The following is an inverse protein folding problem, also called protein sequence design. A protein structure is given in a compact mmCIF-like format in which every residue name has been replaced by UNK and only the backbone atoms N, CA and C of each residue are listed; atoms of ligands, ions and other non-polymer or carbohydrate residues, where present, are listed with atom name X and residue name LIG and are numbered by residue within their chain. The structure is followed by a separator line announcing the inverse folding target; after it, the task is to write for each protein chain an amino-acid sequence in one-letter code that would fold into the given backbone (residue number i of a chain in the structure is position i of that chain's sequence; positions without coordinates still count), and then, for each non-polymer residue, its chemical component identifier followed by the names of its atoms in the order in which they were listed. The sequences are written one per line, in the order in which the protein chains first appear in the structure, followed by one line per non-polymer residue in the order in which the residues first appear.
data_IF_401804769894
#
_entry.id   IF_401804769894
#
_cell.length_a   1.000
_cell.length_b   1.000
_cell.length_c   1.000
_cell.angle_alpha   90.00
_cell.angle_beta   90.00
_cell.angle_gamma   90.00
#
_symmetry.space_group_name_H-M   'P 1'
#
loop_
_entity.id
_entity.type
_entity.pdbx_description
1 polymer ?
#
# COMPACT_ATOMS: atom_id res chain seq x y z
N UNK A 1 35.03 -15.73 -9.36
CA UNK A 1 33.89 -16.08 -7.98
C UNK A 1 33.53 -16.00 -7.19
N UNK A 2 33.81 -14.97 -6.70
CA UNK A 2 33.30 -14.04 -5.36
C UNK A 2 31.72 -13.64 -5.49
N UNK A 3 31.41 -13.17 -6.39
CA UNK A 3 30.07 -12.33 -6.50
C UNK A 3 29.16 -13.45 -6.65
N UNK A 4 29.58 -14.76 -7.41
CA UNK A 4 28.87 -15.93 -7.82
C UNK A 4 27.95 -16.28 -6.98
N UNK A 5 28.91 -16.69 -5.57
CA UNK A 5 28.55 -17.15 -4.75
C UNK A 5 27.70 -16.46 -3.63
N UNK A 6 28.10 -14.93 -3.79
CA UNK A 6 26.90 -13.91 -3.03
C UNK A 6 25.81 -14.13 -3.41
N UNK A 7 25.58 -13.65 -4.49
CA UNK A 7 24.29 -13.32 -5.43
C UNK A 7 23.88 -15.10 -5.36
N UNK A 8 24.10 -15.83 -5.41
CA UNK A 8 23.13 -17.45 -5.44
C UNK A 8 23.11 -17.54 -4.04
N UNK A 9 23.58 -16.81 -2.37
CA UNK A 9 23.35 -17.04 -1.48
C UNK A 9 21.62 -15.96 -1.08
N UNK A 10 21.90 -14.52 -1.47
CA UNK A 10 21.42 -13.80 -1.50
C UNK A 10 19.92 -14.21 -2.13
N UNK A 11 20.08 -14.46 -3.39
CA UNK A 11 18.38 -15.80 -3.99
C UNK A 11 17.91 -16.25 -3.00
N UNK A 12 18.87 -17.27 -2.02
CA UNK A 12 18.21 -18.38 -1.25
C UNK A 12 17.45 -17.63 -0.24
N UNK A 13 18.12 -16.47 -0.26
CA UNK A 13 17.87 -15.97 1.32
C UNK A 13 16.28 -15.03 1.08
N UNK A 14 16.06 -14.93 -0.03
CA UNK A 14 15.39 -14.20 -0.80
C UNK A 14 13.79 -14.74 -0.90
N UNK A 15 14.64 -15.93 -1.23
CA UNK A 15 13.10 -17.14 -1.80
C UNK A 15 12.62 -18.08 -0.56
N UNK A 16 13.64 -17.76 0.49
CA UNK A 16 13.28 -18.17 1.72
C UNK A 16 12.04 -17.34 2.34
N UNK A 17 12.55 -15.75 2.39
CA UNK A 17 11.65 -14.93 3.09
C UNK A 17 10.32 -14.84 2.58
N UNK A 18 10.32 -15.30 0.82
CA UNK A 18 9.39 -14.94 0.10
C UNK A 18 7.99 -16.28 0.84
N UNK A 19 8.73 -17.42 0.92
CA UNK A 19 7.78 -18.94 1.30
C UNK A 19 6.92 -18.47 2.58
N UNK A 20 8.29 -17.52 3.94
CA UNK A 20 7.62 -17.30 4.74
C UNK A 20 6.39 -16.46 4.98
N UNK A 21 6.36 -15.40 3.92
CA UNK A 21 5.53 -14.41 3.97
C UNK A 21 4.22 -14.88 3.20
N UNK A 22 4.26 -15.67 2.23
CA UNK A 22 3.28 -16.71 1.80
C UNK A 22 2.32 -17.13 2.26
N UNK A 23 3.19 -17.95 2.88
CA UNK A 23 2.63 -19.21 4.18
C UNK A 23 1.85 -17.77 5.42
N UNK A 24 2.55 -17.16 5.61
CA UNK A 24 1.96 -15.94 6.62
C UNK A 24 0.69 -15.54 6.46
N UNK A 25 0.48 -15.01 5.23
CA UNK A 25 -0.38 -14.43 4.48
C UNK A 25 -1.57 -15.24 4.52
N UNK A 26 -1.41 -16.67 3.76
CA UNK A 26 -2.49 -17.56 3.89
C UNK A 26 -2.77 -17.77 5.31
N UNK A 27 -2.00 -17.81 6.42
CA UNK A 27 -2.68 -18.15 7.69
C UNK A 27 -3.25 -17.25 8.69
N UNK A 28 -3.02 -15.96 7.72
CA UNK A 28 -3.49 -14.71 8.64
C UNK A 28 -4.83 -14.50 8.10
N UNK A 29 -5.57 -14.73 6.87
CA UNK A 29 -6.64 -14.77 6.45
C UNK A 29 -7.01 -16.11 6.62
N UNK A 30 -6.65 -17.52 6.69
CA UNK A 30 -8.17 -19.00 7.44
C UNK A 30 -8.14 -18.72 8.31
N UNK A 31 -6.96 -18.73 9.47
CA UNK A 31 -7.25 -18.51 11.18
C UNK A 31 -7.30 -17.28 11.54
N UNK A 32 -6.89 -16.19 10.89
CA UNK A 32 -7.13 -14.83 11.72
C UNK A 32 -5.34 -14.82 11.81
N UNK A 33 -5.38 -13.11 12.34
CA UNK A 33 -4.07 -12.94 12.78
C UNK A 33 -3.49 -13.12 14.25
N UNK A 34 -4.80 -13.67 15.51
CA UNK A 34 -4.30 -13.95 16.33
C UNK A 34 -4.01 -15.22 16.88
N UNK A 35 -4.89 -15.75 16.19
CA UNK A 35 -4.49 -17.37 16.14
C UNK A 35 -3.45 -18.09 15.39
N UNK A 36 -3.05 -17.18 14.47
CA UNK A 36 -1.65 -17.52 13.94
C UNK A 36 -0.20 -17.49 14.74
N UNK A 37 0.68 -18.38 14.43
CA UNK A 37 1.75 -18.49 15.49
C UNK A 37 3.00 -18.38 14.45
N UNK A 38 3.89 -18.28 15.14
CA UNK A 38 5.55 -18.16 14.36
C UNK A 38 5.69 -19.81 14.15
N UNK A 39 5.23 -20.72 14.91
CA UNK A 39 5.25 -22.17 15.08
C UNK A 39 4.58 -22.68 13.55
N UNK A 40 3.07 -22.03 13.44
CA UNK A 40 2.30 -22.44 12.58
C UNK A 40 2.37 -21.94 11.54
N UNK A 41 3.23 -20.82 11.02
CA UNK A 41 4.06 -20.11 9.86
C UNK A 41 5.38 -21.11 9.02
N UNK A 42 5.77 -21.47 10.31
CA UNK A 42 7.30 -22.03 10.40
C UNK A 42 7.34 -23.78 9.50
N UNK A 43 5.85 -24.34 10.32
CA UNK A 43 5.66 -25.82 9.60
C UNK A 43 4.87 -25.57 8.24
N UNK A 44 4.36 -24.45 8.08
CA UNK A 44 3.73 -24.30 6.61
C UNK A 44 4.27 -24.04 5.91
N UNK A 45 5.50 -22.65 5.86
CA UNK A 45 6.37 -22.38 4.98
C UNK A 45 7.62 -23.42 4.80
N UNK A 46 7.67 -24.78 5.54
CA UNK A 46 8.36 -25.79 5.88
C UNK A 46 10.37 -25.08 5.80
N UNK A 47 9.92 -24.39 6.84
CA UNK A 47 11.67 -23.94 7.41
C UNK A 47 11.29 -24.04 9.31
N UNK A 48 12.42 -23.61 9.68
CA UNK A 48 12.63 -23.69 11.28
C UNK A 48 11.88 -22.31 11.74
N UNK A 49 11.41 -22.41 12.60
CA UNK A 49 10.95 -21.14 13.93
C UNK A 49 11.84 -19.77 13.63
N UNK A 50 13.35 -20.30 13.54
CA UNK A 50 14.64 -19.42 13.77
C UNK A 50 14.70 -18.82 12.31
N UNK A 51 14.47 -19.41 11.49
CA UNK A 51 14.33 -18.92 10.07
C UNK A 51 13.04 -17.90 10.26
N UNK A 52 11.85 -17.72 10.59
CA UNK A 52 10.60 -17.25 10.63
C UNK A 52 10.88 -15.72 11.33
N UNK A 53 11.84 -16.10 12.86
CA UNK A 53 12.31 -14.57 13.55
C UNK A 53 13.84 -14.06 12.53
N UNK A 54 13.87 -14.61 11.75
CA UNK A 54 14.92 -13.66 11.36
C UNK A 54 14.54 -12.94 10.47
N UNK A 55 12.98 -13.52 9.58
CA UNK A 55 12.40 -12.06 8.48
C UNK A 55 11.68 -11.34 9.57
N UNK A 56 10.86 -11.61 10.89
CA UNK A 56 10.59 -10.36 11.45
C UNK A 56 9.57 -11.35 12.81
N UNK A 57 9.34 -10.58 13.87
CA UNK A 57 8.19 -10.91 14.74
C UNK A 57 6.86 -11.28 14.06
N UNK A 58 5.26 -11.87 14.64
CA UNK A 58 4.54 -11.54 13.79
C UNK A 58 3.99 -10.19 13.21
N UNK A 59 4.46 -9.10 14.05
CA UNK A 59 3.54 -7.85 13.36
C UNK A 59 4.89 -7.49 12.19
N UNK A 60 5.99 -7.89 12.51
CA UNK A 60 7.05 -7.24 11.30
C UNK A 60 6.91 -7.68 9.84
N UNK A 61 6.08 -9.09 10.18
CA UNK A 61 5.61 -10.46 9.14
C UNK A 61 4.45 -9.55 8.45
N UNK A 62 3.29 -9.20 9.58
CA UNK A 62 2.08 -8.63 8.50
C UNK A 62 2.44 -7.74 7.68
N UNK A 63 3.55 -6.30 8.57
CA UNK A 63 3.78 -5.24 7.76
C UNK A 63 4.35 -5.96 6.72
N UNK A 64 5.24 -6.71 6.78
CA UNK A 64 5.73 -6.95 4.99
C UNK A 64 5.23 -7.89 4.33
N UNK A 65 4.05 -8.27 4.57
CA UNK A 65 3.04 -9.10 3.86
C UNK A 65 2.58 -7.94 3.07
N UNK A 66 2.02 -6.85 3.58
CA UNK A 66 1.25 -5.58 2.92
C UNK A 66 2.24 -4.73 2.21
N UNK A 67 3.36 -4.99 2.58
CA UNK A 67 4.96 -3.93 1.96
C UNK A 67 4.90 -4.55 0.61
N UNK A 68 5.01 -6.01 0.67
CA UNK A 68 5.17 -6.51 -0.41
C UNK A 68 4.27 -6.18 -1.59
N UNK A 69 2.62 -6.19 -1.48
CA UNK A 69 2.09 -6.15 -1.95
C UNK A 69 2.04 -4.73 -2.64
N UNK A 70 1.70 -3.96 -1.57
CA UNK A 70 1.77 -2.38 -2.36
C UNK A 70 2.70 -2.15 -3.08
N UNK A 71 4.07 -2.53 -2.89
CA UNK A 71 4.81 -2.46 -3.72
C UNK A 71 4.61 -3.41 -5.47
N UNK A 72 3.84 -4.54 -5.56
CA UNK A 72 3.35 -5.22 -6.40
C UNK A 72 2.63 -4.01 -7.08
N UNK A 73 1.53 -3.59 -6.03
CA UNK A 73 0.76 -2.63 -7.55
C UNK A 73 1.30 -1.31 -8.09
N UNK A 74 2.22 -0.77 -7.29
CA UNK A 74 2.82 0.32 -7.71
C UNK A 74 3.82 -0.19 -9.06
N UNK A 75 4.66 -1.66 -8.78
CA UNK A 75 5.19 -2.20 -10.03
C UNK A 75 4.20 -2.67 -11.01
N UNK A 76 3.06 -2.68 -10.74
CA UNK A 76 1.86 -3.18 -12.25
C UNK A 76 1.61 -1.86 -12.73
N UNK A 77 1.40 -0.87 -11.82
CA UNK A 77 0.97 0.44 -12.71
C UNK A 77 2.35 1.30 -13.28
N UNK A 78 3.62 1.36 -12.42
CA UNK A 78 4.38 1.80 -13.59
C UNK A 78 4.90 0.85 -15.00
N UNK A 79 4.45 -0.13 -15.27
CA UNK A 79 4.14 -1.09 -15.68
C UNK A 79 2.97 -0.21 -17.51
N UNK A 80 1.83 -0.60 -16.70
CA UNK A 80 0.67 0.32 -17.39
C UNK A 80 0.59 1.65 -17.64
N UNK A 81 1.13 2.48 -16.95
CA UNK A 81 1.28 3.51 -17.46
C UNK A 81 1.92 4.17 -18.81
N UNK A 82 2.25 3.32 -18.99
CA UNK A 82 3.33 3.74 -20.42
C UNK A 82 2.61 3.20 -21.47
N UNK A 83 1.30 2.71 -21.28
CA UNK A 83 0.87 2.53 -22.53
C UNK A 83 -0.49 3.03 -22.72
N UNK A 84 -0.98 4.46 -22.27
CA UNK A 84 -2.42 5.44 -22.88
C UNK A 84 -1.69 6.43 -22.35
N UNK A 85 -1.99 7.99 -23.67
CA UNK A 85 -1.48 8.68 -23.00
C UNK A 85 -2.93 9.53 -24.06
N UNK A 86 -4.17 9.09 -23.85
CA UNK A 86 -6.01 9.53 -24.42
C UNK A 86 -6.45 9.83 -23.16
N UNK A 87 -6.13 9.98 -22.13
CA UNK A 87 -6.81 10.34 -20.86
C UNK A 87 -6.96 11.89 -20.21
N UNK A 88 -6.68 12.71 -21.18
CA UNK A 88 -6.81 13.91 -20.67
C UNK A 88 -7.99 14.52 -20.68
N UNK A 89 -8.88 13.97 -19.97
CA UNK A 89 -10.19 14.47 -19.59
C UNK A 89 -11.45 14.13 -18.57
N UNK A 90 -10.38 13.25 -17.99
CA UNK A 90 -10.69 12.86 -16.37
C UNK A 90 -10.07 12.93 -15.26
N UNK A 91 -9.16 13.84 -15.02
CA UNK A 91 -7.94 13.80 -13.59
C UNK A 91 -9.33 12.96 -12.47
N UNK A 92 -10.43 13.33 -11.87
CA UNK A 92 -10.89 12.98 -10.76
C UNK A 92 -10.99 11.13 -10.86
N UNK A 93 -11.58 10.89 -12.01
CA UNK A 93 -11.22 9.53 -12.09
C UNK A 93 -9.52 8.75 -12.05
N UNK A 94 -8.87 9.43 -12.85
CA UNK A 94 -7.61 8.82 -12.68
C UNK A 94 -7.14 8.75 -11.41
N UNK A 95 -7.58 9.99 -10.77
CA UNK A 95 -7.37 10.29 -9.09
C UNK A 95 -7.58 9.14 -8.70
N UNK A 96 -8.73 8.15 -8.54
CA UNK A 96 -9.61 7.52 -7.94
C UNK A 96 -9.03 6.11 -8.30
N UNK A 97 -8.90 5.92 -9.21
CA UNK A 97 -8.00 4.58 -9.92
C UNK A 97 -6.92 4.26 -9.22
N UNK A 98 -6.32 5.35 -8.75
CA UNK A 98 -4.52 5.15 -7.76
C UNK A 98 -5.21 4.84 -6.72
N UNK A 99 -6.82 4.72 -6.23
CA UNK A 99 -6.81 3.96 -4.73
C UNK A 99 -7.55 2.82 -4.57
N UNK A 100 -7.93 2.52 -6.23
CA UNK A 100 -8.53 1.31 -6.37
C UNK A 100 -8.45 0.22 -5.62
N UNK A 101 -6.67 -0.31 -6.21
CA UNK A 101 -6.56 -1.81 -5.56
C UNK A 101 -6.62 -1.90 -4.19
N UNK A 102 -5.93 -0.77 -3.52
CA UNK A 102 -5.95 -0.47 -1.90
C UNK A 102 -7.07 -0.58 -1.44
N UNK A 103 -8.46 0.16 -1.93
CA UNK A 103 -9.85 0.13 -1.34
C UNK A 103 -10.51 -1.39 -1.22
N UNK A 104 -10.03 -1.92 -2.68
CA UNK A 104 -10.34 -3.35 -2.97
C UNK A 104 -9.81 -4.66 -1.95
N UNK A 105 -8.06 -4.02 -1.81
CA UNK A 105 -7.76 -4.92 -1.00
C UNK A 105 -8.22 -4.95 0.58
N UNK A 106 -8.06 -3.85 1.45
CA UNK A 106 -8.33 -3.91 2.44
C UNK A 106 -9.87 -3.80 2.84
N UNK A 107 -10.87 -4.09 1.88
CA UNK A 107 -11.71 -4.50 1.54
C UNK A 107 -12.31 -5.56 2.14
N UNK A 108 -11.37 -7.04 1.26
CA UNK A 108 -11.53 -7.59 1.50
C UNK A 108 -11.15 -8.71 2.72
N UNK A 109 -10.38 -8.44 3.78
CA UNK A 109 -10.42 -8.75 5.24
C UNK A 109 -10.58 -7.28 6.36
N UNK A 110 -11.60 -7.00 6.40
CA UNK A 110 -11.25 -5.65 6.92
C UNK A 110 -10.69 -5.86 8.84
N UNK A 111 -11.04 -7.09 8.67
CA UNK A 111 -10.40 -7.38 10.10
C UNK A 111 -8.74 -7.33 10.27
N UNK A 112 -7.70 -8.39 9.44
CA UNK A 112 -6.63 -8.09 9.65
C UNK A 112 -6.01 -6.76 8.63
N UNK A 113 -6.93 -6.09 7.86
CA UNK A 113 -6.68 -5.10 7.30
C UNK A 113 -6.63 -3.56 8.97
N UNK A 114 -7.46 -3.91 10.06
CA UNK A 114 -7.30 -3.24 10.94
C UNK A 114 -5.92 -3.74 12.02
N UNK A 115 -6.20 -4.51 11.97
CA UNK A 115 -4.51 -5.04 12.76
C UNK A 115 -3.16 -4.70 12.15
N UNK A 116 -3.27 -4.49 10.52
CA UNK A 116 -2.37 -4.00 9.82
C UNK A 116 -1.95 -2.62 10.24
N UNK A 117 -3.20 -2.01 9.71
CA UNK A 117 -3.36 -0.41 10.38
C UNK A 117 -3.21 0.24 11.72
N UNK A 118 -3.51 -0.67 12.78
CA UNK A 118 -2.83 -0.25 14.30
C UNK A 118 -1.89 -0.55 14.40
N UNK A 119 -0.96 -1.12 13.76
CA UNK A 119 0.45 -1.59 14.10
C UNK A 119 1.13 -0.48 13.47
N UNK A 120 1.26 -0.06 12.22
CA UNK A 120 1.43 0.98 11.54
C UNK A 120 1.15 2.64 12.38
N UNK A 121 -0.21 2.72 12.51
CA UNK A 121 -0.76 3.72 13.52
C UNK A 121 0.24 3.76 15.04
N UNK A 122 0.22 2.60 15.85
CA UNK A 122 0.97 2.27 16.92
C UNK A 122 2.35 2.71 17.15
N UNK A 123 3.52 2.84 15.75
CA UNK A 123 4.42 3.32 15.56
C UNK A 123 5.10 2.12 16.20
N UNK A 124 4.44 0.88 15.79
CA UNK A 124 5.27 -0.67 16.63
C UNK A 124 6.30 -0.85 15.36
N UNK A 125 6.19 -0.82 14.51
CA UNK A 125 7.25 -0.89 13.41
C UNK A 125 7.43 0.24 12.41
N UNK A 126 8.83 0.22 12.04
CA UNK A 126 9.21 1.42 11.39
C UNK A 126 9.30 0.96 9.90
N UNK A 127 7.79 1.16 8.99
CA UNK A 127 8.34 0.48 7.59
C UNK A 127 8.71 1.53 6.91
N UNK A 128 9.69 1.86 6.31
CA UNK A 128 10.71 2.42 5.29
C UNK A 128 9.51 2.25 3.76
N UNK A 129 9.28 0.89 3.70
CA UNK A 129 8.74 0.94 2.55
C UNK A 129 7.11 1.33 2.52
N UNK A 130 6.74 1.36 3.84
CA UNK A 130 5.25 2.13 3.84
C UNK A 130 5.25 3.61 3.77
N UNK A 131 6.39 4.54 4.03
CA UNK A 131 6.25 5.85 3.80
C UNK A 131 7.02 6.25 2.80
N UNK A 132 8.14 5.57 1.55
CA UNK A 132 8.65 6.28 0.72
C UNK A 132 7.07 5.58 -0.28
N UNK A 133 6.71 4.40 -0.25
CA UNK A 133 5.37 4.13 -1.07
C UNK A 133 4.10 5.45 -0.79
N UNK A 134 4.04 5.57 0.19
CA UNK A 134 3.13 6.85 0.63
C UNK A 134 3.12 8.38 -0.43
N UNK A 135 4.87 8.43 -0.54
CA UNK A 135 5.39 9.37 -0.93
C UNK A 135 4.93 9.10 -2.33
N UNK A 136 5.64 7.65 -3.17
CA UNK A 136 5.27 7.65 -4.23
C UNK A 136 3.98 8.08 -4.76
N UNK A 137 2.66 7.48 -4.22
CA UNK A 137 1.49 7.44 -4.32
C UNK A 137 1.39 9.16 -4.28
N UNK A 138 1.50 9.82 -3.52
CA UNK A 138 1.54 11.22 -3.22
C UNK A 138 2.14 11.73 -4.82
N UNK A 139 3.19 11.78 -5.12
CA UNK A 139 4.09 12.41 -6.29
C UNK A 139 2.77 11.66 -7.67
N UNK A 140 2.29 10.60 -7.68
CA UNK A 140 1.46 10.35 -8.46
C UNK A 140 -0.07 11.20 -8.68
N UNK A 141 -0.33 11.58 -7.34
CA UNK A 141 -1.68 11.62 -7.41
C UNK A 141 -1.32 13.29 -7.87
N UNK A 142 0.53 13.97 -7.23
CA UNK A 142 0.72 15.45 -7.82
C UNK A 142 0.44 15.69 -9.21
N UNK A 143 1.14 14.43 -9.85
CA UNK A 143 1.90 14.43 -11.52
C UNK A 143 0.28 14.86 -12.20
N UNK A 144 -1.01 13.72 -11.79
CA UNK A 144 -2.20 13.44 -12.31
C UNK A 144 -2.88 14.89 -12.29
N UNK A 145 -3.23 15.63 -11.07
CA UNK A 145 -3.54 17.49 -11.17
C UNK A 145 -2.55 18.41 -11.73
N UNK A 146 -1.55 18.10 -11.81
CA UNK A 146 -0.61 18.82 -12.60
C UNK A 146 -0.94 18.61 -14.52
N UNK A 147 -1.10 17.18 -14.68
CA UNK A 147 -1.96 16.91 -16.24
C UNK A 147 -3.55 17.18 -16.23
N UNK A 148 -4.13 17.29 -15.52
CA UNK A 148 -5.17 17.96 -15.36
C UNK A 148 -5.43 19.53 -15.36
N UNK A 149 -4.29 20.41 -15.45
CA UNK A 149 -3.91 21.79 -15.72
C UNK A 149 -3.81 22.67 -14.10
N UNK A 150 -3.65 22.09 -12.89
CA UNK A 150 -3.59 22.91 -11.48
C UNK A 150 -2.41 23.27 -11.58
N UNK A 151 -2.26 24.30 -11.10
CA UNK A 151 -0.38 24.83 -10.46
C UNK A 151 -0.15 24.12 -9.71
N UNK A 152 1.60 24.43 -9.59
CA UNK A 152 2.46 23.10 -8.71
C UNK A 152 2.11 23.30 -7.05
N UNK A 153 1.44 24.48 -6.66
CA UNK A 153 1.37 24.47 -5.28
C UNK A 153 -0.17 23.88 -5.04
N UNK A 154 -1.32 24.11 -5.96
CA UNK A 154 -2.60 23.70 -5.66
C UNK A 154 -2.42 21.90 -5.97
N UNK A 155 -1.51 21.41 -6.56
CA UNK A 155 -1.34 20.34 -7.27
C UNK A 155 -0.56 19.24 -5.94
N UNK A 156 0.54 19.99 -5.40
CA UNK A 156 1.35 19.61 -4.07
C UNK A 156 0.01 19.53 -2.91
N UNK A 157 -0.91 20.56 -2.64
CA UNK A 157 -2.09 20.46 -1.81
C UNK A 157 -2.61 20.06 -1.91
N UNK A 158 -3.71 19.44 -3.47
CA UNK A 158 -4.25 18.46 -3.04
C UNK A 158 -3.87 17.27 -3.12
N UNK A 159 -2.84 16.88 -3.36
CA UNK A 159 -2.37 15.40 -3.69
C UNK A 159 -2.21 15.00 -2.16
N UNK A 160 -1.47 15.69 -1.18
CA UNK A 160 -1.54 15.84 0.18
C UNK A 160 -3.07 15.72 1.02
N UNK A 161 -3.68 16.90 0.73
CA UNK A 161 -5.90 16.75 1.03
C UNK A 161 -6.12 14.91 0.81
N UNK A 162 -5.92 14.42 -0.42
CA UNK A 162 -6.32 13.40 -0.98
C UNK A 162 -5.71 12.26 -0.11
N UNK A 163 -4.18 12.65 -0.23
CA UNK A 163 -3.58 11.23 0.82
C UNK A 163 -4.20 11.07 2.15
N UNK A 164 -4.16 12.63 2.83
CA UNK A 164 -4.61 12.15 4.35
C UNK A 164 -5.84 11.87 4.36
N UNK A 165 -7.40 11.73 3.80
CA UNK A 165 -8.45 11.74 3.25
C UNK A 165 -8.26 10.46 3.45
N UNK A 166 -7.75 9.61 2.38
CA UNK A 166 -7.79 7.80 2.22
C UNK A 166 -6.98 7.73 3.42
N UNK A 167 -5.82 8.17 4.11
CA UNK A 167 -4.96 7.40 5.40
C UNK A 167 -6.21 7.55 6.45
N UNK A 168 -7.05 8.48 6.79
CA UNK A 168 -7.97 9.05 7.70
C UNK A 168 -9.28 7.58 7.39
N UNK A 169 -9.69 7.37 5.95
CA UNK A 169 -10.37 6.71 5.91
C UNK A 169 -10.11 5.27 6.44
N UNK A 170 -9.34 4.75 6.14
CA UNK A 170 -8.57 3.22 6.42
C UNK A 170 -8.27 3.49 7.87
N UNK A 171 -8.08 4.11 8.50
CA UNK A 171 -7.86 4.28 10.03
C UNK A 171 -9.49 4.49 11.01
N UNK A 172 -10.67 5.07 9.80
CA UNK A 172 -11.78 5.16 10.49
C UNK A 172 -12.50 3.75 10.80
N UNK A 173 -13.18 3.51 12.08
CA UNK A 173 -13.99 1.98 11.71
C UNK A 173 -15.22 2.05 11.47
N UNK A 174 -15.65 3.17 10.56
CA UNK A 174 -17.02 3.04 9.72
C UNK A 174 -16.85 2.90 8.67
N UNK A 175 -17.02 1.14 8.60
CA UNK A 175 -17.39 0.51 7.05
C UNK A 175 -18.15 0.54 6.28
N UNK A 176 -18.03 1.27 4.84
CA UNK A 176 -19.33 1.08 4.11
C UNK A 176 -19.30 2.14 3.44
N UNK A 177 -18.38 3.23 3.37
CA UNK A 177 -18.83 4.80 2.33
C UNK A 177 -17.34 5.00 2.21
N UNK A 178 -16.22 3.93 2.10
CA UNK A 178 -15.05 4.98 1.50
C UNK A 178 -14.39 5.34 0.40
N UNK A 179 -15.48 4.71 -0.23
CA UNK A 179 -14.94 4.67 -1.39
C UNK A 179 -15.99 6.16 -2.06
N UNK A 180 -17.13 6.11 -1.58
CA UNK A 180 -18.03 7.82 -1.82
C UNK A 180 -17.33 9.06 -1.30
N UNK A 181 -16.18 8.67 -0.04
CA UNK A 181 -16.09 9.59 0.99
C UNK A 181 -14.48 10.54 -0.07
N UNK A 182 -13.98 9.18 -0.22
CA UNK A 182 -12.99 9.38 -1.11
C UNK A 182 -12.59 10.27 -2.17
N UNK A 183 -14.23 9.93 -3.22
CA UNK A 183 -14.84 10.33 -4.36
C UNK A 183 -15.10 11.70 -4.13
N UNK A 184 -15.72 11.60 -2.90
CA UNK A 184 -16.09 13.68 -2.37
C UNK A 184 -14.71 14.31 -2.91
N UNK A 185 -13.90 13.78 -1.51
CA UNK A 185 -12.89 14.63 -1.25
C UNK A 185 -11.91 14.95 -2.83
N UNK A 186 -12.04 13.91 -4.10
CA UNK A 186 -11.10 14.06 -5.13
C UNK A 186 -12.07 14.96 -5.98
N UNK A 187 -13.25 14.97 -6.23
CA UNK A 187 -14.06 16.02 -6.48
C UNK A 187 -13.97 17.29 -6.42
N UNK A 188 -14.24 17.75 -4.82
CA UNK A 188 -13.84 18.61 -3.96
C UNK A 188 -12.50 19.13 -5.04
N UNK A 189 -11.49 18.53 -4.47
CA UNK A 189 -9.92 19.44 -4.73
C UNK A 189 -9.69 19.42 -6.39
N UNK A 190 -10.43 18.63 -7.07
CA UNK A 190 -10.45 18.69 -8.18
C UNK A 190 -10.88 19.87 -9.11
N UNK A 191 -12.78 20.12 -8.76
CA UNK A 191 -13.65 20.92 -9.67
C UNK A 191 -13.24 22.54 -8.86
N UNK A 192 -12.50 22.84 -7.77
CA UNK A 192 -12.13 24.27 -7.19
C UNK A 192 -11.51 24.58 -8.42
N UNK A 193 -11.64 25.40 -9.07
CA UNK A 193 -10.69 26.32 -10.23
C UNK A 193 -10.15 27.14 -9.01
N UNK A 194 -9.62 28.11 -9.43
CA UNK A 194 -9.14 29.07 -8.81
C UNK A 194 -10.25 30.45 -8.99
N UNK A 195 -10.68 30.09 -7.61
CA UNK A 195 -11.18 31.92 -6.67
C UNK A 195 -10.32 33.04 -6.88
N UNK A 196 -9.80 33.22 -7.44
CA UNK A 196 -8.68 34.22 -7.47
C UNK A 196 -8.95 35.59 -8.64
N UNK A 197 -9.96 36.30 -8.29
CA UNK A 197 -10.90 37.60 -8.31
C UNK A 197 -11.65 37.47 -8.03
N UNK A 198 -11.06 38.41 -6.78
CA UNK A 198 -11.02 40.03 -6.43
C UNK A 198 -10.29 40.68 -5.09
#
# INVERSE_FOLDING_TARGET
MFTERVQSRNHQKEATRQRVLTAADALFREIGFDATTIRSIAASAQVSVGTVMAVGDKNAILVAVYDEWIADVHRQRSVAGRADVSAQDNAPAEVLGLFLPFLEHFARDTALSRVYASIIVGGRVDSEIFRSLGLALTDEIEQTLRRAGHDSTRAVQGAQVIYFAYLGMLMSVGVGDDLNRLKGVIDFVTNQSDGGER
#
